data_IF_281309507549
#
_entry.id   IF_281309507549
#
_cell.length_a   1.000
_cell.length_b   1.000
_cell.length_c   1.000
_cell.angle_alpha   90.00
_cell.angle_beta   90.00
_cell.angle_gamma   90.00
#
_symmetry.space_group_name_H-M   'P 1'
#
loop_
_entity.id
_entity.type
_entity.pdbx_description
1 polymer ?
#
# COMPACT_ATOMS: atom_id res chain seq x y z
N UNK A 1 19.31 -25.34 -60.47
CA UNK A 1 20.10 -24.32 -59.38
C UNK A 1 19.14 -24.52 -58.64
N UNK A 2 19.91 -24.38 -57.46
CA UNK A 2 19.49 -24.42 -55.96
C UNK A 2 19.31 -22.70 -55.67
N UNK A 3 17.68 -22.08 -56.06
CA UNK A 3 17.40 -20.77 -55.40
C UNK A 3 17.45 -20.72 -53.74
N UNK A 4 17.97 -20.27 -53.14
CA UNK A 4 17.96 -20.44 -51.55
C UNK A 4 16.78 -19.80 -51.48
N UNK A 5 15.82 -20.20 -50.36
CA UNK A 5 15.17 -19.91 -49.34
C UNK A 5 15.04 -18.34 -48.78
N UNK A 6 14.79 -17.55 -48.60
CA UNK A 6 14.71 -16.02 -48.21
C UNK A 6 13.90 -16.44 -46.91
N UNK A 7 15.11 -16.63 -45.87
CA UNK A 7 14.52 -17.21 -44.56
C UNK A 7 13.16 -16.45 -44.18
N UNK A 8 12.16 -16.98 -43.39
CA UNK A 8 11.82 -16.77 -42.76
C UNK A 8 12.06 -16.65 -41.45
N UNK A 9 11.73 -15.17 -41.02
CA UNK A 9 11.23 -14.03 -39.75
C UNK A 9 12.08 -14.90 -38.46
N UNK A 10 13.46 -14.35 -38.03
CA UNK A 10 13.72 -14.30 -36.58
C UNK A 10 13.07 -13.29 -36.07
N UNK A 11 11.83 -14.14 -35.23
CA UNK A 11 10.75 -12.75 -34.79
C UNK A 11 11.75 -11.86 -33.06
N UNK A 12 11.23 -10.34 -33.89
CA UNK A 12 11.74 -9.60 -32.82
C UNK A 12 9.90 -10.69 -31.78
N UNK A 13 10.79 -11.29 -30.84
CA UNK A 13 10.53 -11.80 -29.60
C UNK A 13 10.45 -9.70 -29.15
N UNK A 14 9.48 -9.12 -29.10
CA UNK A 14 9.59 -7.64 -28.49
C UNK A 14 8.62 -8.13 -27.61
N UNK A 15 9.71 -8.41 -25.98
CA UNK A 15 9.36 -8.52 -25.17
C UNK A 15 9.30 -7.30 -24.60
N UNK A 16 7.66 -7.26 -24.83
CA UNK A 16 7.04 -6.39 -23.30
C UNK A 16 7.52 -6.56 -22.11
N UNK A 17 8.29 -6.33 -21.83
CA UNK A 17 8.44 -5.76 -20.13
C UNK A 17 7.62 -5.30 -19.64
N UNK A 18 6.46 -5.35 -19.30
CA UNK A 18 5.51 -4.81 -18.56
C UNK A 18 6.00 -4.77 -17.30
N UNK A 19 6.37 -3.36 -17.71
CA UNK A 19 7.23 -2.65 -16.10
C UNK A 19 6.13 -2.98 -14.96
N UNK A 20 6.52 -3.83 -13.92
CA UNK A 20 5.48 -4.04 -12.52
C UNK A 20 5.47 -2.62 -12.12
N UNK A 21 4.24 -2.14 -12.67
CA UNK A 21 3.12 -0.59 -11.83
C UNK A 21 3.03 -0.79 -10.51
N UNK A 22 3.54 -2.29 -9.91
CA UNK A 22 2.88 -2.71 -8.05
C UNK A 22 3.75 -1.41 -7.41
N UNK A 23 2.63 -1.27 -6.46
CA UNK A 23 3.39 0.08 -5.53
C UNK A 23 3.87 -0.90 -4.76
N UNK A 24 5.46 -0.47 -4.22
CA UNK A 24 6.27 -1.26 -3.23
C UNK A 24 6.39 -0.28 -2.09
N UNK A 25 5.90 -0.77 -0.71
CA UNK A 25 5.96 -0.29 0.65
C UNK A 25 7.97 -0.16 0.50
N UNK A 26 8.51 1.32 0.41
CA UNK A 26 9.75 0.66 0.99
C UNK A 26 9.95 1.18 2.63
N UNK A 27 9.29 1.63 3.21
CA UNK A 27 9.25 1.89 4.74
C UNK A 27 7.96 2.06 5.49
N UNK A 28 7.96 0.60 6.24
CA UNK A 28 6.55 0.62 7.02
C UNK A 28 7.16 1.02 8.17
N UNK A 29 5.18 1.45 8.75
CA UNK A 29 5.36 2.05 10.25
C UNK A 29 5.36 1.35 11.34
N UNK A 30 6.11 1.62 12.27
CA UNK A 30 6.79 1.33 13.90
C UNK A 30 5.26 0.90 14.62
N UNK A 31 5.34 -0.27 15.06
CA UNK A 31 4.52 -0.41 16.22
C UNK A 31 4.68 0.36 17.26
N UNK A 32 3.68 1.39 17.72
CA UNK A 32 3.76 1.60 19.23
C UNK A 32 2.67 1.68 19.92
N UNK A 33 3.31 1.92 20.95
CA UNK A 33 2.07 1.42 22.21
C UNK A 33 1.85 3.01 22.89
N UNK A 34 0.85 3.87 23.00
CA UNK A 34 0.97 5.08 23.17
C UNK A 34 -0.15 5.06 24.67
N UNK A 35 -0.09 6.21 25.45
CA UNK A 35 -1.24 5.80 26.72
C UNK A 35 -2.50 6.20 26.28
N UNK A 36 -3.45 6.22 26.65
CA UNK A 36 -4.75 7.10 26.47
C UNK A 36 -4.24 8.35 26.42
N UNK A 37 -5.72 8.94 25.57
CA UNK A 37 -5.44 10.67 25.61
C UNK A 37 -3.83 10.75 24.96
N UNK A 38 -3.11 10.16 24.57
CA UNK A 38 -2.23 10.50 23.92
C UNK A 38 -2.10 10.49 22.19
N UNK A 39 -1.53 11.02 21.45
CA UNK A 39 -1.04 10.61 19.96
C UNK A 39 -0.27 9.74 19.25
N UNK A 40 -0.48 8.76 18.57
CA UNK A 40 0.34 8.02 17.58
C UNK A 40 0.21 8.86 16.49
N UNK A 41 1.81 8.92 15.87
CA UNK A 41 1.65 9.00 14.28
C UNK A 41 2.34 8.06 13.70
N UNK A 42 1.98 7.51 12.34
CA UNK A 42 2.12 6.06 11.75
C UNK A 42 2.69 6.74 10.57
N UNK A 43 3.60 6.50 9.65
CA UNK A 43 4.03 6.75 8.24
C UNK A 43 4.25 5.92 7.60
N UNK A 44 4.05 5.64 6.27
CA UNK A 44 4.03 4.49 5.06
C UNK A 44 5.10 5.65 3.68
N UNK A 45 6.08 4.84 3.78
CA UNK A 45 6.85 5.32 2.26
C UNK A 45 6.77 4.33 1.03
N UNK A 46 5.84 4.97 -0.14
CA UNK A 46 5.89 3.71 -0.87
C UNK A 46 6.24 4.22 -2.42
N UNK A 47 6.29 3.92 -3.24
CA UNK A 47 6.81 4.02 -4.69
C UNK A 47 5.96 3.12 -5.25
N UNK A 48 6.16 3.62 -6.75
CA UNK A 48 5.40 2.54 -7.99
C UNK A 48 6.48 3.09 -8.96
N UNK A 49 7.35 2.22 -10.01
CA UNK A 49 8.57 2.76 -11.15
C UNK A 49 7.19 3.16 -12.28
N UNK A 50 5.75 3.18 -12.61
CA UNK A 50 5.39 3.71 -12.94
C UNK A 50 3.74 3.75 -12.99
N UNK A 51 3.00 5.19 -13.49
CA UNK A 51 1.58 4.99 -13.02
C UNK A 51 1.17 5.99 -11.29
N UNK A 52 0.01 5.76 -10.98
CA UNK A 52 0.01 6.43 -9.63
C UNK A 52 -0.53 5.85 -8.92
N UNK A 53 -0.51 5.81 -7.89
CA UNK A 53 -1.28 5.00 -6.71
C UNK A 53 -1.74 5.61 -5.65
N UNK A 54 -2.63 5.01 -4.28
CA UNK A 54 -3.09 5.89 -3.36
C UNK A 54 -2.92 5.14 -1.82
N UNK A 55 -2.80 6.31 -0.76
CA UNK A 55 -3.58 5.41 0.16
C UNK A 55 -4.43 5.11 0.89
N UNK A 56 -4.64 4.10 1.60
CA UNK A 56 -5.84 4.25 2.56
C UNK A 56 -5.78 3.18 3.87
N UNK A 57 -5.87 4.12 4.82
CA UNK A 57 -5.79 3.49 6.25
C UNK A 57 -6.54 3.27 6.69
N UNK A 58 -6.97 1.97 7.51
CA UNK A 58 -7.66 0.77 8.31
C UNK A 58 -6.93 0.85 9.57
N UNK A 59 -8.22 0.77 10.43
CA UNK A 59 -8.16 0.84 11.36
C UNK A 59 -9.36 -0.38 12.83
N UNK A 60 -9.12 -0.95 13.78
CA UNK A 60 -9.56 -1.57 14.54
C UNK A 60 -9.65 -1.18 15.92
N UNK A 61 -10.36 -0.84 16.86
CA UNK A 61 -10.51 -0.92 18.75
C UNK A 61 -10.77 -2.23 18.84
N UNK A 62 -10.82 -3.24 18.33
CA UNK A 62 -10.47 -5.00 18.59
C UNK A 62 -10.12 -5.64 18.04
N UNK A 63 -9.03 -6.32 18.82
CA UNK A 63 -7.78 -7.72 18.14
C UNK A 63 -8.84 -8.36 17.41
N UNK A 64 -8.89 -8.22 15.95
CA UNK A 64 -9.68 -8.61 15.18
C UNK A 64 -8.96 -9.54 13.96
N UNK A 65 -8.97 -10.44 13.46
CA UNK A 65 -7.47 -10.80 12.23
C UNK A 65 -8.54 -10.66 10.78
N UNK A 66 -9.39 -9.65 10.81
CA UNK A 66 -9.76 -9.59 9.45
C UNK A 66 -11.22 -8.57 9.56
N UNK A 67 -11.32 -7.85 8.43
CA UNK A 67 -12.75 -6.93 8.66
C UNK A 67 -12.34 -5.78 8.78
N UNK A 68 -11.42 -4.87 8.95
CA UNK A 68 -11.03 -4.18 9.26
C UNK A 68 -11.57 -2.82 8.62
N UNK A 69 -11.87 -2.17 9.58
CA UNK A 69 -13.13 -0.94 8.65
C UNK A 69 -11.69 -0.12 8.10
N UNK A 70 -11.74 0.56 6.71
CA UNK A 70 -11.26 1.91 6.38
C UNK A 70 -11.99 3.11 7.20
N UNK A 71 -10.43 3.90 7.29
CA UNK A 71 -10.82 5.36 8.09
C UNK A 71 -11.10 6.20 6.81
N UNK A 72 -12.41 6.32 6.51
CA UNK A 72 -12.85 7.27 5.43
C UNK A 72 -11.96 8.35 5.76
N UNK A 73 -11.07 8.91 4.13
CA UNK A 73 -10.92 10.02 3.50
C UNK A 73 -9.39 10.32 3.84
N UNK A 74 -8.38 9.37 4.49
CA UNK A 74 -7.33 8.52 4.82
C UNK A 74 -6.62 8.42 3.99
N UNK A 75 -5.87 9.42 3.31
CA UNK A 75 -5.16 8.93 1.66
C UNK A 75 -4.02 9.83 1.90
N UNK A 76 -3.56 9.84 3.11
CA UNK A 76 -2.18 10.43 2.86
C UNK A 76 -1.08 9.16 3.73
N UNK A 77 0.11 9.71 3.42
CA UNK A 77 1.19 9.17 3.33
C UNK A 77 1.50 8.70 5.42
N UNK A 78 1.14 9.24 5.96
CA UNK A 78 0.77 9.86 7.59
C UNK A 78 -0.48 9.43 8.00
N UNK A 79 -0.94 8.93 8.77
CA UNK A 79 -2.16 8.43 10.10
C UNK A 79 -1.90 9.35 11.42
N UNK A 80 -2.99 9.76 12.05
CA UNK A 80 -2.76 10.41 12.80
C UNK A 80 -3.88 9.91 14.19
N UNK A 81 -3.47 9.12 14.89
CA UNK A 81 -4.51 7.97 15.46
C UNK A 81 -4.41 8.79 16.81
N UNK A 82 -5.40 9.30 17.68
CA UNK A 82 -6.14 9.91 18.50
C UNK A 82 -6.91 9.11 19.24
N UNK A 83 -5.68 8.14 20.49
CA UNK A 83 -6.31 7.58 21.25
C UNK A 83 -7.47 8.33 22.54
N UNK A 84 -8.91 8.36 22.31
CA UNK A 84 -10.09 8.61 22.81
C UNK A 84 -10.46 8.54 23.93
N UNK A 85 -10.62 9.03 24.83
CA UNK A 85 -10.83 8.55 26.22
C UNK A 85 -12.27 8.06 26.09
N UNK A 86 -12.21 6.68 26.41
CA UNK A 86 -13.95 6.13 26.64
C UNK A 86 -14.18 6.47 28.30
N UNK A 87 -15.17 7.93 27.90
CA UNK A 87 -15.54 8.08 29.32
C UNK A 87 -16.76 7.03 29.78
N UNK A 88 -16.71 5.74 30.45
CA UNK A 88 -17.69 5.12 31.11
C UNK A 88 -18.40 6.26 31.86
N UNK A 89 -19.47 6.32 31.14
CA UNK A 89 -20.73 6.67 31.90
C UNK A 89 -21.16 6.30 33.38
N UNK A 90 -20.44 6.65 34.43
CA UNK A 90 -20.83 6.71 35.74
C UNK A 90 -22.31 5.44 36.12
N UNK A 91 -21.89 4.75 36.33
CA UNK A 91 -22.99 4.03 37.65
C UNK A 91 -23.31 4.81 38.66
#
# INVERSE_FOLDING_TARGET
MPGGDPGGDPGEDSSYTMEEITPAITEQPVNMTVNQGETAVLSVTASVIAGTFSYQWYGNTINSSGGWPEIAGETNPTYTVQSYFHLEKGR
#
